data_IF_822391271601
#
_entry.id   IF_822391271601
#
_cell.length_a   1.000
_cell.length_b   1.000
_cell.length_c   1.000
_cell.angle_alpha   90.00
_cell.angle_beta   90.00
_cell.angle_gamma   90.00
#
_symmetry.space_group_name_H-M   'P 1'
#
loop_
_entity.id
_entity.type
_entity.pdbx_description
1 polymer ?
#
# COMPACT_ATOMS: atom_id res chain seq x y z
N UNK A 1 -11.04 -4.69 4.06
CA UNK A 1 -11.13 -3.51 2.87
C UNK A 1 -11.66 -3.68 1.79
N UNK A 2 -11.63 -2.74 1.12
CA UNK A 2 -12.07 -2.76 -0.59
C UNK A 2 -10.97 -2.18 -1.26
N UNK A 3 -10.57 -2.98 -1.96
CA UNK A 3 -9.39 -3.30 -2.80
C UNK A 3 -9.41 -2.71 -4.37
N UNK A 4 -9.14 -1.93 -4.99
CA UNK A 4 -8.84 -1.28 -6.51
C UNK A 4 -7.42 -1.75 -7.21
N UNK A 5 -7.89 -2.08 -8.48
CA UNK A 5 -6.26 -1.84 -9.33
C UNK A 5 -5.95 -3.41 -8.80
N UNK A 6 -6.56 -4.45 -8.74
CA UNK A 6 -5.85 -5.35 -8.11
C UNK A 6 -5.56 -6.11 -9.67
N UNK A 7 -6.31 -5.63 -10.60
CA UNK A 7 -5.75 -6.76 -12.36
C UNK A 7 -4.72 -5.35 -12.17
N UNK A 8 -4.55 -4.16 -12.06
CA UNK A 8 -2.90 -3.57 -12.18
C UNK A 8 -1.91 -4.57 -11.17
N UNK A 9 -2.12 -4.82 -10.19
CA UNK A 9 -1.33 -5.23 -9.32
C UNK A 9 -0.87 -6.79 -10.42
N UNK A 10 -1.63 -7.46 -10.92
CA UNK A 10 -1.78 -8.68 -10.72
C UNK A 10 -0.70 -9.04 -12.47
N UNK A 11 -1.16 -7.74 -13.32
CA UNK A 11 -0.09 -7.56 -14.17
C UNK A 11 1.26 -7.01 -14.24
N UNK A 12 1.42 -5.93 -13.09
CA UNK A 12 2.61 -5.27 -12.65
C UNK A 12 3.92 -6.84 -12.49
N UNK A 13 3.11 -7.55 -11.46
CA UNK A 13 3.79 -8.53 -10.78
C UNK A 13 4.14 -9.96 -11.62
N UNK A 14 3.94 -9.58 -12.91
CA UNK A 14 4.78 -10.81 -14.01
C UNK A 14 5.54 -10.06 -14.62
N UNK A 15 5.92 -8.46 -14.70
CA UNK A 15 7.14 -8.10 -15.23
C UNK A 15 8.65 -7.92 -14.20
N UNK A 16 9.41 -8.44 -14.95
CA UNK A 16 11.06 -8.36 -14.60
C UNK A 16 10.39 -6.60 -14.04
N UNK A 17 11.42 -6.65 -12.84
CA UNK A 17 11.62 -5.23 -11.95
C UNK A 17 10.41 -4.18 -12.33
N UNK A 18 9.69 -4.97 -11.50
CA UNK A 18 8.18 -4.63 -11.18
C UNK A 18 8.24 -3.37 -10.59
N UNK A 19 7.50 -2.07 -10.20
CA UNK A 19 7.47 -1.07 -9.61
C UNK A 19 6.03 -0.53 -9.99
N UNK A 20 5.03 -0.49 -8.18
CA UNK A 20 3.91 -0.34 -8.02
C UNK A 20 3.41 0.95 -7.24
N UNK A 21 2.90 1.45 -7.21
CA UNK A 21 2.07 2.48 -5.84
C UNK A 21 0.58 1.60 -5.43
N UNK A 22 0.87 1.98 -4.00
CA UNK A 22 -0.73 2.08 -3.47
C UNK A 22 -0.78 2.95 -2.50
N UNK A 23 -2.06 3.52 -2.32
CA UNK A 23 -3.09 4.29 -1.40
C UNK A 23 -3.23 3.54 -0.54
N UNK A 24 -3.49 3.65 0.78
CA UNK A 24 -4.30 2.65 1.49
C UNK A 24 -4.25 3.03 3.53
N UNK A 25 -5.27 2.79 3.57
CA UNK A 25 -6.02 3.04 4.46
C UNK A 25 -6.44 2.09 5.45
N UNK A 26 -7.75 2.10 6.63
CA UNK A 26 -8.36 0.47 7.30
C UNK A 26 -9.47 -0.02 6.24
N UNK A 27 -9.69 0.86 5.46
CA UNK A 27 -10.82 0.25 4.67
C UNK A 27 -10.95 0.82 3.16
N UNK A 28 -9.82 1.30 2.56
CA UNK A 28 -9.46 0.74 1.07
C UNK A 28 -8.09 0.54 0.68
N UNK A 29 -8.03 0.17 -0.13
CA UNK A 29 -6.41 0.46 -1.07
C UNK A 29 -6.63 0.34 -2.14
N UNK A 30 -5.30 1.36 -2.87
CA UNK A 30 -5.83 1.36 -4.11
C UNK A 30 -3.95 1.19 -4.91
N UNK A 31 -3.67 0.36 -6.42
CA UNK A 31 -2.96 -0.14 -6.69
C UNK A 31 -2.91 0.87 -7.92
N UNK A 32 -2.19 1.23 -7.93
CA UNK A 32 -1.66 2.28 -9.55
C UNK A 32 -0.38 2.28 -9.85
N UNK A 33 -0.08 2.23 -11.42
CA UNK A 33 1.48 2.42 -11.94
C UNK A 33 2.62 3.57 -11.74
N UNK A 34 3.54 3.07 -11.42
CA UNK A 34 4.47 4.02 -10.58
C UNK A 34 4.78 5.37 -11.53
N UNK A 35 4.21 5.39 -12.70
CA UNK A 35 3.91 6.61 -13.04
C UNK A 35 2.86 7.96 -12.99
N UNK A 36 2.32 7.43 -11.81
CA UNK A 36 1.28 8.32 -11.37
C UNK A 36 1.71 8.68 -9.81
N UNK A 37 1.17 9.96 -9.33
CA UNK A 37 1.27 10.21 -7.92
C UNK A 37 0.37 10.15 -7.01
N UNK A 38 0.85 9.73 -5.73
CA UNK A 38 0.00 9.17 -4.66
C UNK A 38 -1.11 10.36 -4.80
N UNK A 39 -0.08 11.93 -4.70
CA UNK A 39 -1.37 13.01 -4.70
C UNK A 39 -2.62 13.13 -5.47
N UNK A 40 -2.07 12.35 -6.71
CA UNK A 40 -3.42 12.57 -7.56
C UNK A 40 -4.88 11.51 -7.31
N UNK A 41 -4.16 10.68 -6.68
CA UNK A 41 -5.28 9.31 -6.44
C UNK A 41 -6.75 10.41 -5.70
N UNK A 42 -7.86 9.91 -5.83
CA UNK A 42 -9.05 10.17 -5.26
C UNK A 42 -9.89 9.38 -5.36
N UNK A 43 -10.29 8.72 -4.01
CA UNK A 43 -11.61 8.13 -4.31
C UNK A 43 -12.24 8.64 -2.59
N UNK A 44 -13.31 8.39 -2.70
CA UNK A 44 -14.73 9.09 -1.81
C UNK A 44 -14.10 8.15 -0.26
N UNK A 45 -13.42 9.17 0.92
CA UNK A 45 -12.90 8.17 2.10
C UNK A 45 -11.71 8.17 1.97
N UNK A 46 -10.73 8.62 0.95
CA UNK A 46 -9.01 7.68 0.74
C UNK A 46 -8.39 9.35 0.18
N UNK A 47 -8.07 9.96 0.84
CA UNK A 47 -6.73 11.21 0.58
C UNK A 47 -5.55 11.48 1.09
N UNK A 48 -4.96 11.08 0.68
CA UNK A 48 -3.34 11.03 0.51
C UNK A 48 -2.77 12.43 1.24
N UNK A 49 -2.25 12.79 2.00
CA UNK A 49 -1.88 14.44 1.84
C UNK A 49 -0.43 13.98 3.11
N UNK A 50 -0.17 14.55 3.02
CA UNK A 50 1.38 14.66 3.89
C UNK A 50 1.21 15.20 5.45
N UNK A 51 -0.08 15.67 5.88
CA UNK A 51 -0.28 16.15 7.27
C UNK A 51 -1.58 16.05 7.80
N UNK A 52 -2.79 15.76 6.56
CA UNK A 52 -3.71 15.64 7.21
C UNK A 52 -4.38 14.15 6.42
N UNK A 53 -4.19 14.25 5.61
CA UNK A 53 -4.44 12.39 5.14
C UNK A 53 -4.53 11.30 5.85
N UNK A 54 -5.87 10.74 5.46
CA UNK A 54 -6.42 9.62 5.99
C UNK A 54 -6.01 8.07 5.13
N UNK A 55 -5.04 8.84 4.85
CA UNK A 55 -3.90 7.33 3.75
C UNK A 55 -2.59 7.31 3.58
N UNK A 56 -2.10 5.82 3.84
CA UNK A 56 -0.77 5.87 3.50
C UNK A 56 -0.32 6.06 2.05
N UNK A 57 0.95 6.11 1.65
CA UNK A 57 1.41 5.73 0.66
C UNK A 57 2.56 4.74 0.42
N UNK A 58 2.29 3.87 -0.21
CA UNK A 58 3.35 2.70 -0.22
C UNK A 58 4.15 2.60 -1.58
N UNK A 59 5.12 2.08 -2.06
CA UNK A 59 5.54 1.69 -2.64
C UNK A 59 5.85 -0.46 -3.01
N UNK A 60 5.55 -0.68 -3.98
CA UNK A 60 5.76 -2.01 -3.80
C UNK A 60 6.99 -2.56 -5.04
N UNK A 61 8.03 -3.39 -4.92
CA UNK A 61 8.87 -3.65 -6.07
C UNK A 61 9.46 -4.81 -5.09
N UNK A 62 10.51 -5.53 -6.04
CA UNK A 62 11.53 -6.75 -5.56
C UNK A 62 10.83 -7.30 -3.76
N UNK A 63 9.84 -8.28 -4.18
CA UNK A 63 9.28 -8.48 -2.76
C UNK A 63 9.15 -7.89 -1.45
N UNK A 64 9.19 -6.85 -1.88
CA UNK A 64 8.58 -5.61 -0.95
C UNK A 64 7.67 -4.52 -0.98
N UNK A 65 6.70 -4.23 0.00
CA UNK A 65 6.21 -3.22 0.53
C UNK A 65 6.76 -2.37 1.61
N UNK A 66 6.92 -0.80 0.75
CA UNK A 66 7.48 0.19 1.39
C UNK A 66 6.42 1.20 1.57
N UNK A 67 6.41 1.35 2.64
CA UNK A 67 5.37 2.15 3.67
C UNK A 67 5.77 3.41 4.15
N UNK A 68 5.27 5.05 3.51
CA UNK A 68 5.92 5.96 3.89
C UNK A 68 5.61 6.52 4.76
N UNK A 69 6.24 7.20 5.85
CA UNK A 69 6.03 7.50 7.47
C UNK A 69 4.81 8.65 7.22
N UNK A 70 3.96 8.50 7.99
CA UNK A 70 2.86 9.96 8.09
C UNK A 70 2.93 9.96 9.77
N UNK A 71 2.58 11.11 9.83
CA UNK A 71 2.64 11.56 11.53
C UNK A 71 1.44 10.95 12.18
N UNK A 72 -0.27 11.26 11.60
CA UNK A 72 -1.16 10.76 11.96
C UNK A 72 -1.36 8.99 11.91
N UNK A 73 -0.06 8.77 11.59
CA UNK A 73 -0.38 6.55 11.81
C UNK A 73 0.86 6.64 12.79
N UNK A 74 0.11 5.50 14.23
CA UNK A 74 1.30 4.93 14.69
C UNK A 74 2.08 3.58 14.12
N UNK A 75 2.96 3.02 14.79
CA UNK A 75 3.25 1.75 14.19
C UNK A 75 2.36 0.40 14.13
N UNK A 76 1.57 0.49 15.46
CA UNK A 76 0.71 -0.15 15.56
C UNK A 76 -0.69 -0.53 14.36
N UNK A 77 -0.81 1.03 14.04
CA UNK A 77 -2.01 1.23 13.52
C UNK A 77 -1.60 0.69 12.22
N UNK A 78 0.06 0.54 11.78
CA UNK A 78 0.65 0.45 10.27
C UNK A 78 0.23 -1.34 10.41
N UNK A 79 0.57 -1.45 11.16
CA UNK A 79 0.71 -3.21 11.42
C UNK A 79 -0.88 -3.63 11.37
N UNK A 80 -2.03 -3.30 11.97
CA UNK A 80 -3.29 -3.52 11.88
C UNK A 80 -3.56 -3.19 10.43
N UNK A 81 -3.17 -1.81 10.04
CA UNK A 81 -3.46 -1.99 7.96
C UNK A 81 -3.26 -3.11 7.60
N UNK A 82 -1.68 -3.17 7.65
CA UNK A 82 -1.20 -4.16 6.90
C UNK A 82 -1.34 -5.95 7.09
N UNK A 83 -2.07 -5.94 8.23
CA UNK A 83 -2.68 -7.27 8.50
C UNK A 83 -3.62 -7.78 7.09
N UNK A 84 -4.31 -6.36 7.63
CA UNK A 84 -6.16 -6.83 6.48
C UNK A 84 -5.66 -6.62 5.34
N UNK A 85 -4.72 -6.03 4.72
CA UNK A 85 -4.36 -5.99 3.58
C UNK A 85 -3.51 -6.90 3.17
N UNK A 86 -2.83 -8.09 3.67
CA UNK A 86 -2.16 -9.17 3.55
C UNK A 86 -3.24 -10.33 3.52
N UNK A 87 -3.90 -10.45 4.27
CA UNK A 87 -5.43 -11.04 4.52
C UNK A 87 -5.75 -11.29 3.74
N UNK A 88 -6.35 -10.21 3.03
CA UNK A 88 -7.05 -9.65 1.53
C UNK A 88 -7.12 -11.31 0.41
N UNK A 89 -8.38 -11.84 0.22
CA UNK A 89 -8.01 -13.07 -0.83
C UNK A 89 -8.13 -12.77 -2.07
N UNK A 90 -7.80 -11.37 -2.46
CA UNK A 90 -7.25 -10.74 -4.03
C UNK A 90 -5.46 -10.88 -3.54
N UNK A 91 -5.17 -10.25 -2.69
CA UNK A 91 -4.04 -10.03 -1.91
C UNK A 91 -3.09 -11.16 -1.22
N UNK A 92 -3.21 -12.37 -2.00
CA UNK A 92 -2.45 -13.77 -1.15
C UNK A 92 -1.22 -13.23 -1.82
N UNK A 93 -0.68 -12.90 -3.16
CA UNK A 93 0.71 -12.51 -3.85
C UNK A 93 1.19 -11.89 -3.08
N UNK A 94 1.39 -11.07 -2.41
CA UNK A 94 1.59 -9.92 -1.07
C UNK A 94 2.14 -10.69 0.21
N UNK A 95 1.29 -11.84 0.52
CA UNK A 95 1.56 -12.30 1.73
C UNK A 95 3.14 -12.51 1.73
N UNK A 96 3.90 -13.04 1.29
CA UNK A 96 5.13 -13.28 1.04
C UNK A 96 6.16 -12.33 1.24
N UNK A 97 5.73 -11.07 0.66
CA UNK A 97 6.46 -10.19 0.71
C UNK A 97 6.83 -9.29 2.35
N UNK A 98 8.14 -8.31 2.05
CA UNK A 98 9.10 -7.70 3.56
C UNK A 98 7.66 -6.33 3.51
N UNK A 99 7.57 -6.15 4.51
CA UNK A 99 7.01 -4.90 4.69
C UNK A 99 7.52 -4.10 5.40
N UNK A 100 8.00 -2.88 5.29
CA UNK A 100 8.66 -1.65 5.95
C UNK A 100 8.02 -0.44 5.84
N UNK A 101 7.89 -0.03 7.22
CA UNK A 101 7.42 1.45 7.49
C UNK A 101 8.37 2.25 8.07
N UNK A 102 8.84 3.52 7.27
CA UNK A 102 9.93 4.29 7.96
C UNK A 102 11.34 4.25 7.35
N UNK A 103 11.60 2.68 6.94
CA UNK A 103 12.76 2.27 6.78
C UNK A 103 12.81 1.21 7.39
N UNK A 104 11.66 1.00 8.48
CA UNK A 104 12.16 -0.34 9.56
C UNK A 104 11.02 -1.65 9.08
N UNK A 105 12.19 -2.47 9.23
CA UNK A 105 11.21 -4.27 9.01
C UNK A 105 9.58 -4.11 9.87
N UNK A 106 8.55 -4.28 9.16
CA UNK A 106 7.48 -4.40 10.40
C UNK A 106 7.57 -6.76 10.64
N UNK A 107 7.34 -6.50 11.82
CA UNK A 107 7.16 -7.61 12.20
C UNK A 107 5.40 -8.18 12.21
N UNK A 108 4.94 -8.65 10.82
CA UNK A 108 3.24 -9.00 11.02
C UNK A 108 3.23 -10.77 11.27
#
# INVERSE_FOLDING_TARGET
MNVVGVDVLKEELQRPNYFLKAVLNEFDTIFFPANIQHSSIRLVGLSYSDLEGNALAAVINNNKIEIRGHQSFSVEKVIVIVKILLNHPDLLSLRTFQVYYKGEHLHL
#
